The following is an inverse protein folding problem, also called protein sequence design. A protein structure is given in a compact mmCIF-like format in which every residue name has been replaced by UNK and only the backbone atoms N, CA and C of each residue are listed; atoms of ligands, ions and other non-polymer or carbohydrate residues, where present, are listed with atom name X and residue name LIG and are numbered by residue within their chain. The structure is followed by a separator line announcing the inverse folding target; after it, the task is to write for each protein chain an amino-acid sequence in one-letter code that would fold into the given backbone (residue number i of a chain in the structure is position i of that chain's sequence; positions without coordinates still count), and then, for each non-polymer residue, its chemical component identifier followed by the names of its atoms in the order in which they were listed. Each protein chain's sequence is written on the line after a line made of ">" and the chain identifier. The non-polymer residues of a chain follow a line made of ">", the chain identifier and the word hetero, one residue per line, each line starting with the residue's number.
data_IF_220639652849
#
_entry.id   IF_220639652849
#
_cell.length_a   1.000
_cell.length_b   1.000
_cell.length_c   1.000
_cell.angle_alpha   90.00
_cell.angle_beta   90.00
_cell.angle_gamma   90.00
#
_symmetry.space_group_name_H-M   'P 1'
#
loop_
_entity.id
_entity.type
_entity.pdbx_description
1 polymer ?
#
# COMPACT_ATOMS: atom_id res chain seq x y z
N UNK A 1 -20.01 21.26 1.80
CA UNK A 1 -18.24 20.72 1.39
C UNK A 1 -18.25 19.60 0.77
N UNK A 2 -17.79 19.57 -0.02
CA UNK A 2 -17.15 18.15 -0.80
C UNK A 2 -16.31 17.50 -0.26
N UNK A 3 -16.33 16.49 0.15
CA UNK A 3 -15.57 15.69 0.95
C UNK A 3 -14.23 15.27 0.45
N UNK A 4 -13.06 14.40 0.84
CA UNK A 4 -12.37 14.51 0.42
C UNK A 4 -11.99 13.23 -1.02
N UNK A 5 -13.09 12.37 -0.25
CA UNK A 5 -13.81 11.46 -1.21
C UNK A 5 -13.96 11.40 -2.83
N UNK A 6 -15.19 12.72 -2.41
CA UNK A 6 -15.61 13.44 -3.31
C UNK A 6 -14.82 13.83 -4.62
N UNK A 7 -13.26 14.43 -4.25
CA UNK A 7 -12.46 14.94 -5.12
C UNK A 7 -11.45 13.93 -5.55
N UNK A 8 -11.88 12.56 -4.75
CA UNK A 8 -10.97 11.33 -5.73
C UNK A 8 -11.26 10.94 -6.85
N UNK A 9 -13.25 10.58 -6.54
CA UNK A 9 -14.10 10.36 -7.45
C UNK A 9 -14.08 11.55 -8.54
N UNK A 10 -14.12 12.38 -8.44
CA UNK A 10 -13.86 13.39 -9.92
C UNK A 10 -12.57 13.51 -10.43
N UNK A 11 -11.78 13.45 -9.60
CA UNK A 11 -10.03 12.82 -10.38
C UNK A 11 -9.95 11.39 -10.83
N UNK A 12 -10.36 11.10 -10.69
CA UNK A 12 -10.43 9.85 -11.56
C UNK A 12 -11.88 9.37 -12.51
N UNK A 13 -12.99 10.08 -12.89
CA UNK A 13 -13.75 10.49 -13.57
C UNK A 13 -13.64 11.44 -14.55
N UNK A 14 -12.60 11.93 -14.54
CA UNK A 14 -11.79 12.92 -15.63
C UNK A 14 -11.02 12.33 -15.70
N UNK A 15 -10.36 11.04 -15.77
CA UNK A 15 -8.92 10.54 -15.92
C UNK A 15 -9.16 9.89 -17.61
N UNK A 16 -8.38 9.85 -17.94
CA UNK A 16 -8.30 9.37 -19.26
C UNK A 16 -7.83 7.62 -19.38
N UNK A 17 -8.20 6.70 -19.84
CA UNK A 17 -8.21 5.15 -19.52
C UNK A 17 -6.73 5.03 -19.61
N UNK A 18 -5.60 5.55 -20.62
CA UNK A 18 -4.36 5.28 -21.19
C UNK A 18 -3.33 6.03 -20.05
N UNK A 19 -4.06 6.78 -19.48
CA UNK A 19 -3.34 7.69 -18.21
C UNK A 19 -2.94 6.99 -16.97
N UNK A 20 -3.30 5.44 -16.66
CA UNK A 20 -2.40 4.50 -15.78
C UNK A 20 -1.26 4.90 -16.06
N UNK A 21 -0.35 5.43 -15.21
CA UNK A 21 1.20 5.48 -15.29
C UNK A 21 1.70 4.43 -14.55
N UNK A 22 3.09 4.63 -14.31
CA UNK A 22 3.38 3.24 -13.99
C UNK A 22 3.84 3.05 -12.39
N UNK A 23 3.63 2.08 -11.72
CA UNK A 23 3.80 1.89 -10.35
C UNK A 23 5.04 3.08 -9.38
N UNK A 24 4.73 2.89 -8.69
CA UNK A 24 5.51 3.83 -7.69
C UNK A 24 6.91 3.53 -7.93
N UNK A 25 7.86 4.76 -8.23
CA UNK A 25 9.10 4.66 -8.71
C UNK A 25 10.20 4.05 -7.30
N UNK A 26 9.46 4.90 -6.08
CA UNK A 26 9.98 4.17 -4.98
C UNK A 26 9.88 2.28 -4.71
N UNK A 27 9.29 2.04 -5.16
CA UNK A 27 8.73 0.34 -4.82
C UNK A 27 9.04 0.08 -5.76
N UNK A 28 9.52 0.52 -7.18
CA UNK A 28 10.32 0.02 -8.33
C UNK A 28 11.80 -0.70 -8.12
N UNK A 29 12.31 0.68 -7.06
CA UNK A 29 13.35 0.78 -6.68
C UNK A 29 13.71 -0.73 -5.91
N UNK A 30 12.41 -0.73 -5.40
CA UNK A 30 12.52 -1.68 -4.19
C UNK A 30 12.18 -3.38 -4.34
N UNK A 31 12.56 -3.40 -6.04
CA UNK A 31 12.04 -4.59 -6.34
C UNK A 31 12.91 -5.99 -5.71
N UNK A 32 13.58 -5.81 -5.21
CA UNK A 32 14.70 -6.79 -4.73
C UNK A 32 14.41 -7.32 -3.10
N UNK A 33 13.27 -6.94 -2.88
CA UNK A 33 12.25 -7.09 -1.17
C UNK A 33 11.40 -7.95 -1.89
N UNK A 34 10.87 -8.42 -3.26
CA UNK A 34 9.54 -8.83 -3.76
C UNK A 34 9.50 -9.76 -4.30
N UNK A 35 9.46 -10.67 -4.05
CA UNK A 35 9.96 -12.48 -4.93
C UNK A 35 9.13 -12.97 -5.90
N UNK A 36 8.11 -11.95 -6.00
CA UNK A 36 7.03 -12.08 -7.19
C UNK A 36 6.00 -13.55 -6.40
N UNK A 37 6.32 -14.30 -5.31
CA UNK A 37 5.59 -15.69 -4.95
C UNK A 37 4.66 -15.18 -4.10
N UNK A 38 2.81 -16.00 -4.10
CA UNK A 38 2.25 -15.97 -3.82
C UNK A 38 0.98 -14.70 -3.82
N UNK A 39 0.24 -14.12 -2.85
CA UNK A 39 -0.64 -13.14 -2.86
C UNK A 39 0.10 -11.93 -2.80
N UNK A 40 -0.64 -11.11 -3.40
CA UNK A 40 -0.15 -9.56 -2.85
C UNK A 40 -1.64 -8.70 -2.97
N UNK A 41 -1.63 -7.80 -1.75
CA UNK A 41 -2.63 -6.82 -1.61
C UNK A 41 -2.13 -5.71 -2.51
N UNK A 42 -2.85 -4.96 -2.61
CA UNK A 42 -2.60 -3.54 -2.89
C UNK A 42 -3.89 -2.62 -2.40
N UNK A 43 -3.78 -1.66 -1.49
CA UNK A 43 -4.84 -0.70 -0.44
C UNK A 43 -4.66 0.51 -0.95
N UNK A 44 -5.83 0.91 -1.61
CA UNK A 44 -6.31 2.41 -1.92
C UNK A 44 -5.30 2.31 -3.23
N UNK A 45 -5.83 1.07 -4.03
CA UNK A 45 -4.64 0.85 -5.45
C UNK A 45 -5.43 1.85 -6.79
N UNK A 46 -6.52 2.80 -6.19
CA UNK A 46 -6.65 3.48 -7.10
C UNK A 46 -6.74 3.11 -8.91
N UNK A 47 -5.99 3.84 -9.80
CA UNK A 47 -6.48 2.93 -11.33
C UNK A 47 -5.34 1.71 -11.46
N UNK A 48 -4.43 1.47 -10.21
CA UNK A 48 -4.29 0.28 -10.08
C UNK A 48 -2.65 0.11 -10.92
N UNK A 49 -1.89 0.75 -11.02
CA UNK A 49 -0.53 0.95 -11.39
C UNK A 49 0.54 0.21 -10.58
N UNK A 50 0.20 0.06 -9.19
CA UNK A 50 1.22 -0.60 -8.40
C UNK A 50 0.41 -1.85 -8.51
N UNK A 51 -1.07 -2.76 -8.99
CA UNK A 51 -1.60 -3.97 -9.34
C UNK A 51 -0.94 -4.68 -10.52
N UNK A 52 -0.42 -3.90 -11.79
CA UNK A 52 0.66 -4.18 -12.84
C UNK A 52 1.97 -4.24 -12.58
N UNK A 53 2.85 -4.06 -11.50
CA UNK A 53 3.97 -4.27 -10.90
C UNK A 53 4.10 -5.52 -10.61
N UNK A 54 2.90 -5.48 -9.00
CA UNK A 54 2.83 -7.09 -8.69
C UNK A 54 2.90 -7.87 -9.54
N UNK A 55 2.43 -7.79 -10.34
CA UNK A 55 1.61 -8.79 -11.52
C UNK A 55 2.69 -8.92 -12.02
N UNK A 56 3.24 -8.27 -13.01
CA UNK A 56 4.66 -8.68 -13.27
C UNK A 56 5.83 -8.94 -12.19
N UNK A 57 5.97 -9.51 -11.36
CA UNK A 57 6.89 -9.54 -10.49
C UNK A 57 6.44 -11.07 -10.38
N UNK A 58 5.08 -11.36 -10.37
CA UNK A 58 4.47 -12.71 -10.34
C UNK A 58 3.08 -12.78 -9.47
N UNK A 59 2.93 -12.66 -8.84
CA UNK A 59 1.81 -12.15 -7.66
C UNK A 59 0.91 -12.53 -8.26
N UNK A 60 -0.05 -13.15 -7.63
CA UNK A 60 -1.83 -13.44 -7.37
C UNK A 60 -2.02 -11.86 -7.07
N UNK A 61 -2.45 -10.73 -7.70
CA UNK A 61 -2.86 -9.48 -7.54
C UNK A 61 -4.24 -9.39 -7.07
N UNK A 62 -4.25 -8.85 -5.59
CA UNK A 62 -5.65 -8.27 -5.16
C UNK A 62 -5.87 -6.69 -4.96
N UNK A 63 -6.79 -5.96 -5.52
CA UNK A 63 -6.85 -4.48 -5.66
C UNK A 63 -7.46 -3.97 -4.83
N UNK A 64 -7.92 -3.58 -3.61
CA UNK A 64 -8.82 -2.73 -2.67
C UNK A 64 -9.15 -1.15 -2.69
N UNK A 65 -9.87 -0.64 -2.99
CA UNK A 65 -10.44 0.82 -3.76
C UNK A 65 -11.98 1.29 -3.12
N UNK A 66 -11.75 2.31 -2.30
CA UNK A 66 -13.69 2.46 -2.31
C UNK A 66 -13.97 3.38 -3.58
N UNK A 67 -13.02 3.71 -4.36
CA UNK A 67 -13.44 4.20 -5.52
C UNK A 67 -14.31 3.30 -6.70
N UNK A 68 -15.16 3.67 -7.25
CA UNK A 68 -15.19 2.72 -8.40
C UNK A 68 -15.17 3.24 -9.58
N UNK A 69 -15.22 4.56 -9.80
CA UNK A 69 -14.48 5.12 -11.01
C UNK A 69 -13.03 5.09 -10.92
N UNK A 70 -12.60 4.58 -10.09
CA UNK A 70 -11.07 3.99 -9.97
C UNK A 70 -10.83 2.72 -10.44
N UNK A 71 -11.23 1.52 -9.79
CA UNK A 71 -11.49 0.44 -10.04
C UNK A 71 -12.03 -0.22 -11.85
N UNK A 72 -12.97 0.81 -12.34
CA UNK A 72 -13.17 1.03 -13.50
C UNK A 72 -11.76 0.96 -14.82
N UNK A 73 -11.10 1.74 -14.32
CA UNK A 73 -9.84 2.09 -14.61
C UNK A 73 -8.70 1.14 -14.38
N UNK A 74 -9.27 0.54 -13.04
CA UNK A 74 -8.10 -0.47 -12.80
C UNK A 74 -8.25 -1.97 -13.66
N UNK A 75 -9.32 -1.91 -13.42
CA UNK A 75 -10.14 -2.98 -14.97
C UNK A 75 -9.76 -3.24 -16.28
N UNK A 76 -9.18 -1.56 -17.10
CA UNK A 76 -8.75 -1.34 -18.14
C UNK A 76 -7.66 -2.02 -18.69
N UNK A 77 -7.16 -3.44 -18.16
CA UNK A 77 -5.62 -3.44 -18.26
C UNK A 77 -5.31 -3.51 -20.35
N UNK A 78 -4.17 -3.19 -20.45
CA UNK A 78 -4.00 -2.78 -22.02
C UNK A 78 -3.99 -4.31 -22.05
N UNK A 79 -3.12 -5.01 -21.25
CA UNK A 79 -2.85 -6.65 -21.83
C UNK A 79 -4.08 -7.50 -21.31
N UNK A 80 -5.38 -7.10 -21.27
CA UNK A 80 -6.55 -7.76 -21.30
C UNK A 80 -6.36 -8.86 -20.11
N UNK A 81 -5.42 -8.50 -19.19
CA UNK A 81 -5.75 -8.81 -17.80
C UNK A 81 -6.69 -8.58 -16.80
N UNK A 82 -7.25 -9.51 -15.89
CA UNK A 82 -8.62 -8.99 -15.06
C UNK A 82 -7.50 -9.38 -13.60
N UNK A 83 -7.65 -8.26 -12.85
CA UNK A 83 -6.86 -8.43 -11.23
C UNK A 83 -8.36 -8.67 -10.60
N UNK A 84 -8.43 -9.43 -8.72
CA UNK A 84 -9.45 -9.14 -8.35
C UNK A 84 -9.40 -8.04 -7.90
N UNK A 85 -10.58 -7.31 -7.81
CA UNK A 85 -10.40 -5.61 -7.69
C UNK A 85 -12.04 -6.14 -6.66
N UNK A 86 -12.12 -5.34 -5.37
CA UNK A 86 -12.74 -5.01 -4.09
C UNK A 86 -12.90 -3.54 -4.57
N UNK A 87 -14.59 -3.10 -4.55
CA UNK A 87 -14.89 -2.09 -4.07
C UNK A 87 -15.16 -2.32 -2.42
N UNK A 88 -14.32 -1.69 -1.53
CA UNK A 88 -13.85 -1.50 -0.12
C UNK A 88 -13.91 -0.33 0.52
N UNK A 89 -14.65 -0.12 2.00
CA UNK A 89 -14.19 1.00 2.47
C UNK A 89 -13.37 0.86 3.84
N UNK A 90 -12.16 0.92 3.37
CA UNK A 90 -10.56 0.06 3.85
C UNK A 90 -10.96 0.84 5.67
N UNK A 91 -11.82 1.92 5.90
CA UNK A 91 -11.91 2.09 8.20
C UNK A 91 -12.97 1.02 8.30
N UNK A 92 -13.62 0.27 7.39
CA UNK A 92 -14.54 -1.67 7.82
C UNK A 92 -14.32 -2.46 7.21
N UNK A 93 -13.14 -2.34 6.32
CA UNK A 93 -12.94 -3.56 5.94
C UNK A 93 -11.93 -4.60 7.12
N UNK A 94 -12.45 -5.69 6.93
CA UNK A 94 -11.72 -7.18 7.91
C UNK A 94 -10.23 -7.73 6.16
N UNK A 95 -9.32 -7.44 7.22
CA UNK A 95 -8.10 -8.07 5.97
C UNK A 95 -8.33 -10.01 6.58
N UNK A 96 -7.94 -10.76 5.69
CA UNK A 96 -7.94 -12.04 6.07
C UNK A 96 -6.85 -12.32 6.67
N UNK A 97 -6.70 -13.42 7.45
CA UNK A 97 -5.24 -13.38 8.53
C UNK A 97 -4.01 -14.12 7.85
N UNK A 98 -2.73 -13.77 8.07
CA UNK A 98 -2.06 -14.15 7.11
C UNK A 98 -1.96 -15.21 5.76
N UNK A 99 -2.45 -14.09 5.40
CA UNK A 99 -2.78 -14.94 3.39
C UNK A 99 -2.01 -13.82 2.43
N UNK A 100 -1.11 -12.66 2.67
CA UNK A 100 -0.57 -11.90 2.00
C UNK A 100 0.66 -12.35 2.08
N UNK A 101 1.38 -12.86 0.82
CA UNK A 101 2.90 -12.58 0.87
C UNK A 101 3.90 -11.31 0.52
N UNK A 102 2.70 -10.07 0.01
CA UNK A 102 3.07 -8.79 -0.31
C UNK A 102 1.95 -7.59 -0.03
N UNK A 103 1.73 -6.89 0.68
CA UNK A 103 1.32 -5.64 1.07
C UNK A 103 1.46 -4.43 0.48
N UNK A 104 0.74 -3.28 -0.34
CA UNK A 104 1.29 -2.65 -0.70
C UNK A 104 0.38 -1.32 -0.65
N UNK A 105 0.50 -0.37 0.22
CA UNK A 105 -0.05 0.92 0.45
C UNK A 105 0.86 2.32 -0.04
N UNK A 106 0.27 3.37 -0.78
CA UNK A 106 1.07 4.50 -1.64
C UNK A 106 0.44 5.21 -1.49
N UNK A 107 0.32 6.70 -0.97
CA UNK A 107 -0.16 8.15 -0.94
C UNK A 107 -1.83 6.90 -0.33
N UNK A 108 -1.88 6.63 0.60
CA UNK A 108 -3.54 6.37 1.59
C UNK A 108 -2.68 6.46 3.26
N UNK A 109 -3.86 6.95 4.14
CA UNK A 109 -3.28 7.05 5.50
C UNK A 109 -4.20 7.06 6.04
N UNK A 110 -4.79 5.61 7.10
CA UNK A 110 -5.39 5.80 8.14
C UNK A 110 -4.67 4.22 9.18
N UNK A 111 -4.28 4.81 9.96
CA UNK A 111 -3.25 4.04 11.34
C UNK A 111 -4.23 3.24 12.33
N UNK A 112 -5.58 3.43 12.06
CA UNK A 112 -6.64 2.33 12.21
C UNK A 112 -6.44 1.15 11.49
N UNK A 113 -6.40 0.65 10.18
CA UNK A 113 -5.77 -0.34 9.63
C UNK A 113 -4.40 -0.86 9.59
N UNK A 114 -3.58 -0.31 10.40
CA UNK A 114 -1.95 -0.78 11.03
C UNK A 114 -2.16 -2.42 11.09
N UNK A 115 -2.93 -2.15 12.59
CA UNK A 115 -2.78 -3.83 12.91
C UNK A 115 -3.65 -5.07 12.11
N UNK A 116 -4.40 -4.22 11.19
CA UNK A 116 -5.20 -5.47 9.99
C UNK A 116 -4.45 -5.70 9.28
N UNK A 117 -3.18 -4.86 8.92
CA UNK A 117 -2.08 -4.51 7.74
C UNK A 117 -1.16 -5.79 8.43
N UNK A 118 -0.79 -5.90 9.58
CA UNK A 118 0.17 -6.82 10.27
C UNK A 118 -0.33 -8.01 10.48
N UNK A 119 -1.85 -8.39 10.57
CA UNK A 119 -2.13 -9.41 10.53
C UNK A 119 -2.24 -10.23 9.55
N UNK A 120 -2.69 -9.79 8.93
CA UNK A 120 -3.31 -10.22 7.23
C UNK A 120 -1.67 -10.74 6.32
N UNK A 121 -0.33 -10.39 6.84
CA UNK A 121 0.84 -10.62 6.22
C UNK A 121 0.84 -12.28 6.15
N UNK A 122 1.25 -13.21 5.96
CA UNK A 122 1.94 -14.35 5.69
C UNK A 122 3.43 -14.10 6.62
N UNK A 123 4.02 -15.51 7.89
CA UNK A 123 5.35 -14.69 7.78
C UNK A 123 6.40 -14.99 6.98
N UNK A 124 7.03 -14.13 6.95
CA UNK A 124 8.28 -13.64 5.72
C UNK A 124 7.32 -12.94 4.71
N UNK A 125 6.17 -12.52 4.85
CA UNK A 125 5.30 -11.67 3.83
C UNK A 125 6.06 -10.03 3.97
N UNK A 126 6.32 -8.94 3.07
CA UNK A 126 6.58 -7.84 2.87
C UNK A 126 5.52 -6.94 2.58
N UNK A 127 5.86 -5.68 3.96
CA UNK A 127 5.08 -4.54 3.82
C UNK A 127 5.72 -3.47 2.47
N UNK A 128 5.06 -2.67 1.35
CA UNK A 128 5.47 -1.55 1.53
C UNK A 128 4.70 -0.62 2.10
N UNK A 129 5.15 0.30 2.70
CA UNK A 129 4.05 1.35 2.88
C UNK A 129 4.68 3.22 2.87
N UNK A 130 4.18 3.75 1.80
CA UNK A 130 4.45 5.01 1.75
C UNK A 130 3.49 5.71 1.54
N UNK A 131 3.75 7.15 2.48
CA UNK A 131 2.44 8.31 1.97
C UNK A 131 3.41 9.57 2.40
N UNK A 132 2.58 10.72 2.24
CA UNK A 132 2.91 12.03 2.83
C UNK A 132 3.66 12.43 4.09
N UNK A 133 4.58 13.19 4.47
CA UNK A 133 5.10 13.33 6.01
C UNK A 133 4.55 15.00 6.32
N UNK A 134 5.38 15.30 7.47
CA UNK A 134 4.99 16.42 7.95
C UNK A 134 5.91 17.56 6.83
N UNK A 135 6.97 17.17 6.10
CA UNK A 135 7.57 18.23 5.39
C UNK A 135 6.30 18.38 4.62
N UNK A 136 5.76 17.92 4.13
CA UNK A 136 4.81 18.43 3.18
C UNK A 136 3.76 19.58 3.75
N UNK A 137 3.58 19.63 4.89
CA UNK A 137 2.74 20.79 5.44
C UNK A 137 3.33 22.46 5.19
N UNK A 138 4.88 22.32 5.36
CA UNK A 138 5.66 23.57 4.56
C UNK A 138 5.65 23.76 3.46
N UNK A 139 4.91 23.22 2.49
CA UNK A 139 4.96 23.56 1.13
C UNK A 139 3.70 23.28 0.68
N UNK A 140 3.13 23.20 1.63
CA UNK A 140 1.40 23.31 1.01
C UNK A 140 0.57 23.26 2.80
N UNK A 141 0.56 24.34 3.13
CA UNK A 141 0.01 24.92 4.55
C UNK A 141 -1.45 24.49 4.44
N UNK A 142 -2.18 24.46 3.56
CA UNK A 142 -3.33 24.25 3.49
C UNK A 142 -3.86 22.73 3.18
N UNK A 143 -3.09 21.80 3.58
CA UNK A 143 -3.04 20.40 3.25
C UNK A 143 -3.55 19.81 4.23
N UNK A 144 -4.67 18.50 4.73
CA UNK A 144 -5.00 18.36 5.97
C UNK A 144 -3.91 17.38 6.97
N UNK A 145 -3.99 18.15 8.06
CA UNK A 145 -2.97 17.72 8.52
C UNK A 145 -3.06 15.74 9.19
N UNK A 146 -4.27 15.48 9.11
CA UNK A 146 -4.82 14.11 9.14
C UNK A 146 -3.81 13.25 8.49
N UNK A 147 -3.87 13.31 7.11
CA UNK A 147 -3.31 12.46 5.84
C UNK A 147 -1.33 12.71 6.18
N UNK A 148 -1.11 13.43 6.89
CA UNK A 148 0.36 13.12 7.19
C UNK A 148 1.11 12.64 8.22
N UNK A 149 2.07 11.50 7.60
CA UNK A 149 2.83 10.97 9.13
C UNK A 149 3.77 12.05 9.88
N UNK A 150 3.77 11.77 10.99
CA UNK A 150 4.86 12.33 12.06
C UNK A 150 6.13 11.12 11.52
N UNK A 151 7.06 12.29 12.31
CA UNK A 151 8.75 11.45 11.91
C UNK A 151 8.98 10.37 12.42
N UNK A 152 9.44 9.01 11.43
CA UNK A 152 9.38 8.09 12.54
C UNK A 152 8.21 7.23 12.97
N UNK A 153 6.97 7.36 11.92
CA UNK A 153 5.85 7.17 12.83
C UNK A 153 5.66 5.80 12.00
N UNK A 154 5.80 5.22 10.85
CA UNK A 154 5.77 4.19 9.97
C UNK A 154 6.49 3.30 11.00
N UNK A 155 7.70 3.55 11.14
CA UNK A 155 8.87 2.25 12.20
C UNK A 155 8.06 1.87 13.60
N UNK A 156 7.39 2.83 13.96
CA UNK A 156 7.19 3.09 15.22
C UNK A 156 6.03 2.31 15.02
N UNK A 157 5.13 2.25 14.50
CA UNK A 157 3.77 1.61 14.02
C UNK A 157 3.53 0.20 13.69
N UNK A 158 4.41 0.32 13.00
CA UNK A 158 4.92 -1.11 12.54
C UNK A 158 6.30 -2.04 13.14
N UNK A 159 6.46 -2.10 14.22
CA UNK A 159 7.16 -2.45 15.27
C UNK A 159 7.40 -3.68 15.52
N UNK A 160 6.40 -4.36 15.30
CA UNK A 160 6.52 -5.99 15.68
C UNK A 160 7.30 -6.42 14.51
N UNK A 161 7.06 -6.07 12.81
CA UNK A 161 7.40 -6.31 11.94
C UNK A 161 9.38 -5.95 12.00
N UNK A 162 10.08 -6.60 10.87
CA UNK A 162 11.38 -6.80 10.80
C UNK A 162 11.65 -5.61 9.54
N UNK A 163 12.39 -4.59 10.27
CA UNK A 163 12.58 -3.59 9.01
C UNK A 163 13.11 -4.22 8.11
N UNK A 164 13.62 -3.98 7.04
CA UNK A 164 13.77 -4.29 5.47
C UNK A 164 15.19 -2.66 5.21
N UNK A 165 13.82 -1.51 4.86
CA UNK A 165 14.16 -0.20 4.52
C UNK A 165 13.60 0.70 5.39
N UNK A 166 14.14 1.79 5.79
CA UNK A 166 13.36 2.62 6.56
C UNK A 166 13.64 4.23 5.81
N UNK A 167 12.59 4.97 5.59
CA UNK A 167 13.22 6.07 5.16
C UNK A 167 12.41 7.26 5.50
N UNK A 168 12.75 7.82 6.62
CA UNK A 168 11.60 8.84 6.89
C UNK A 168 12.32 10.04 7.67
N UNK A 169 12.51 10.65 6.21
CA UNK A 169 13.21 12.28 6.25
C UNK A 169 12.63 13.23 7.46
N UNK A 170 13.41 14.05 7.76
CA UNK A 170 13.44 15.38 9.28
C UNK A 170 13.50 16.35 8.91
N UNK A 171 14.47 16.54 7.32
CA UNK A 171 15.04 17.34 6.72
C UNK A 171 14.11 18.49 5.79
N UNK A 172 12.50 18.59 5.98
CA UNK A 172 11.62 19.61 4.89
C UNK A 172 11.59 18.85 3.60
N UNK A 173 12.39 17.49 3.05
CA UNK A 173 12.31 17.20 1.75
C UNK A 173 13.22 15.52 1.85
N UNK A 174 12.44 14.64 1.67
CA UNK A 174 11.03 14.58 0.98
C UNK A 174 10.01 14.76 1.59
N UNK A 175 9.10 15.12 1.00
CA UNK A 175 8.09 15.05 1.76
C UNK A 175 7.01 13.86 1.82
N UNK A 176 7.64 12.42 1.43
CA UNK A 176 7.11 11.17 1.73
C UNK A 176 8.02 10.23 2.32
N UNK A 177 8.01 9.76 3.48
CA UNK A 177 8.49 8.34 3.89
C UNK A 177 7.68 7.23 3.44
N UNK A 178 8.87 6.46 3.78
CA UNK A 178 8.25 4.77 3.20
C UNK A 178 8.99 4.22 4.18
N UNK A 179 8.78 2.83 3.98
CA UNK A 179 9.41 1.57 4.68
C UNK A 179 9.06 0.32 4.05
N UNK A 180 10.09 -0.65 3.75
CA UNK A 180 9.85 -1.84 3.90
C UNK A 180 9.82 -2.51 4.89
N UNK A 181 9.01 -3.59 5.25
CA UNK A 181 8.98 -3.94 6.88
C UNK A 181 8.48 -5.63 6.23
N UNK A 182 8.91 -6.62 6.72
CA UNK A 182 9.08 -8.04 6.71
C UNK A 182 8.36 -8.67 8.06
N UNK A 183 7.09 -9.59 8.10
CA UNK A 183 6.81 -10.24 8.66
C UNK A 183 7.62 -11.55 9.14
N UNK A 184 7.87 -11.08 10.91
CA UNK A 184 8.70 -12.24 11.37
C UNK A 184 8.18 -14.21 10.79
N UNK A 185 9.15 -14.83 10.73
CA UNK A 185 8.64 -16.21 10.53
C UNK A 185 8.06 -16.23 11.45
N UNK A 186 6.97 -17.47 11.88
CA UNK A 186 6.97 -17.92 12.83
C UNK A 186 7.97 -19.32 12.87
N UNK A 187 8.31 -19.67 14.53
CA UNK A 187 9.24 -20.27 14.59
C UNK A 187 8.53 -21.74 14.61
N UNK A 188 9.58 -22.41 13.90
CA UNK A 188 8.53 -23.90 13.47
C UNK A 188 8.63 -24.43 14.90
N UNK A 189 7.56 -24.53 15.15
CA UNK A 189 6.60 -25.60 16.08
C UNK A 189 7.68 -26.83 16.23
N UNK A 190 8.67 -26.61 17.33
CA UNK A 190 9.67 -27.51 17.91
C UNK A 190 9.35 -29.24 17.88
N UNK A 191 9.67 -29.77 17.11
CA UNK A 191 9.74 -31.27 17.13
C UNK A 191 10.27 -31.62 18.46
N UNK A 192 9.39 -31.12 19.38
CA UNK A 192 9.45 -31.91 20.94
C UNK A 192 9.78 -33.57 20.42
N UNK A 193 11.17 -33.89 20.35
CA UNK A 193 11.82 -35.38 20.85
C UNK A 193 11.66 -35.70 22.02
N UNK A 194 10.07 -36.26 22.85
CA UNK A 194 10.42 -36.85 23.35
C UNK A 194 9.64 -38.22 23.57
#
# INVERSE_FOLDING_TARGET
>A
MCSDMDRWEEKYRQAEPDSVGDADATLRSLARWFDGAGQALDLACGAGANLQWLHRQGYRVTGMDRSLEALKLACRQPDGRQFRLIAADLETTELPHQCYAAIIVVHYLDRTLFPAIVRALKPGGRLFYKTFNKNLLQQRPGFNPDFVLEIGELQRSFGELKPRVIAEPDTGNPVNSWVVMEQPETPAAGKDHA
#
